data_IF_520494771722
#
_entry.id   IF_520494771722
#
_cell.length_a   1.000
_cell.length_b   1.000
_cell.length_c   1.000
_cell.angle_alpha   90.00
_cell.angle_beta   90.00
_cell.angle_gamma   90.00
#
_symmetry.space_group_name_H-M   'P 1'
#
loop_
_entity.id
_entity.type
_entity.pdbx_description
1 polymer ?
#
# COMPACT_ATOMS: atom_id res chain seq x y z
N UNK A 1 -17.74 -65.22 -42.13
CA UNK A 1 -18.84 -65.02 -41.49
C UNK A 1 -18.42 -63.27 -41.63
N UNK A 2 -19.27 -62.55 -41.78
CA UNK A 2 -20.68 -62.50 -41.74
C UNK A 2 -21.13 -61.61 -40.07
N UNK A 3 -21.54 -60.29 -39.93
CA UNK A 3 -21.55 -59.36 -40.92
C UNK A 3 -21.78 -57.89 -40.08
N UNK A 4 -21.49 -56.74 -40.65
CA UNK A 4 -22.65 -56.14 -41.33
C UNK A 4 -23.50 -55.71 -41.08
N UNK A 5 -23.93 -53.84 -40.49
CA UNK A 5 -25.33 -53.45 -40.93
C UNK A 5 -24.79 -52.08 -39.68
N UNK A 6 -24.92 -50.71 -39.80
CA UNK A 6 -25.50 -50.00 -40.92
C UNK A 6 -26.99 -49.72 -40.66
N UNK A 7 -27.80 -48.64 -40.67
CA UNK A 7 -27.67 -46.90 -41.03
C UNK A 7 -28.47 -46.27 -40.85
N UNK A 8 -28.63 -44.69 -41.24
CA UNK A 8 -29.76 -43.83 -41.64
C UNK A 8 -30.38 -43.39 -39.97
N UNK A 9 -29.75 -41.90 -39.95
CA UNK A 9 -30.42 -40.64 -40.31
C UNK A 9 -31.81 -40.41 -40.06
N UNK A 10 -32.45 -38.90 -39.49
CA UNK A 10 -32.38 -38.05 -39.92
C UNK A 10 -33.28 -36.72 -39.31
N UNK A 11 -33.14 -35.41 -39.19
CA UNK A 11 -32.44 -34.29 -40.06
C UNK A 11 -32.59 -33.35 -39.69
N UNK A 12 -31.95 -32.04 -40.25
CA UNK A 12 -32.04 -30.43 -40.71
C UNK A 12 -32.00 -29.63 -39.51
N UNK A 13 -31.60 -28.28 -39.74
CA UNK A 13 -31.52 -27.12 -39.23
C UNK A 13 -30.71 -26.14 -39.76
N UNK A 14 -31.02 -25.03 -40.67
CA UNK A 14 -29.90 -24.46 -41.40
C UNK A 14 -29.89 -23.41 -41.30
N UNK A 15 -28.31 -22.61 -41.16
CA UNK A 15 -28.15 -21.14 -40.96
C UNK A 15 -29.78 -20.23 -41.73
N UNK A 16 -29.16 -18.96 -40.90
CA UNK A 16 -29.08 -17.20 -41.67
C UNK A 16 -28.50 -16.50 -40.99
N UNK A 17 -27.71 -15.65 -41.74
CA UNK A 17 -27.11 -13.95 -40.67
C UNK A 17 -28.31 -13.13 -41.08
N UNK A 18 -28.14 -12.52 -39.85
CA UNK A 18 -28.43 -10.97 -39.74
C UNK A 18 -27.42 -10.59 -38.72
N UNK A 19 -27.66 -9.19 -39.05
CA UNK A 19 -26.64 -8.22 -38.65
C UNK A 19 -27.36 -7.17 -37.67
N UNK A 20 -27.06 -6.42 -36.70
CA UNK A 20 -27.98 -5.39 -35.75
C UNK A 20 -27.38 -4.72 -34.95
N UNK A 21 -26.29 -4.11 -35.42
CA UNK A 21 -25.71 -2.65 -34.40
C UNK A 21 -26.81 -2.11 -33.74
N UNK A 22 -27.11 -1.75 -32.73
CA UNK A 22 -27.83 -0.60 -32.29
C UNK A 22 -27.30 -0.39 -30.74
N UNK A 23 -26.95 1.15 -30.92
CA UNK A 23 -26.87 2.08 -29.99
C UNK A 23 -26.16 1.76 -28.62
N UNK A 24 -25.19 2.50 -28.27
CA UNK A 24 -25.25 2.02 -27.06
C UNK A 24 -26.08 3.54 -26.08
N UNK A 25 -26.10 4.59 -26.87
CA UNK A 25 -26.88 5.86 -26.12
C UNK A 25 -28.29 5.49 -25.09
N UNK A 26 -28.91 4.37 -24.81
CA UNK A 26 -29.99 4.16 -23.97
C UNK A 26 -29.79 4.00 -22.53
N UNK A 27 -28.38 3.80 -22.48
CA UNK A 27 -27.63 3.80 -21.19
C UNK A 27 -27.67 4.95 -20.50
N UNK A 28 -27.35 6.31 -20.85
CA UNK A 28 -26.75 7.04 -20.28
C UNK A 28 -28.51 7.94 -19.50
N UNK A 29 -29.36 8.18 -20.73
CA UNK A 29 -30.52 8.86 -20.04
C UNK A 29 -31.60 8.11 -18.57
N UNK A 30 -31.27 6.63 -18.36
CA UNK A 30 -31.53 5.73 -17.63
C UNK A 30 -30.63 6.06 -15.97
N UNK A 31 -29.45 6.46 -16.28
CA UNK A 31 -28.65 7.62 -15.36
C UNK A 31 -28.92 8.81 -14.82
N UNK A 32 -29.14 9.38 -15.83
CA UNK A 32 -29.91 10.69 -15.30
C UNK A 32 -31.03 10.96 -14.80
N UNK A 33 -32.00 10.30 -15.43
CA UNK A 33 -33.49 10.40 -14.57
C UNK A 33 -33.43 9.76 -13.00
N UNK A 34 -32.33 8.53 -12.66
CA UNK A 34 -32.14 8.15 -11.88
C UNK A 34 -31.48 9.49 -10.65
N UNK A 35 -30.66 10.37 -11.12
CA UNK A 35 -29.48 11.35 -10.28
C UNK A 35 -30.69 12.69 -10.10
N UNK A 36 -31.92 12.59 -10.86
CA UNK A 36 -33.16 13.63 -10.56
C UNK A 36 -34.19 13.24 -9.40
N UNK A 37 -34.18 12.01 -8.88
CA UNK A 37 -34.65 11.92 -8.03
C UNK A 37 -34.20 11.53 -6.76
N UNK A 38 -32.94 11.05 -6.34
CA UNK A 38 -32.10 11.32 -4.97
C UNK A 38 -31.36 12.71 -4.46
N UNK A 39 -31.82 13.24 -4.45
CA UNK A 39 -31.27 14.27 -3.14
C UNK A 39 -30.40 13.72 -2.75
N UNK A 40 -29.02 14.33 -2.72
CA UNK A 40 -27.99 14.06 -2.09
C UNK A 40 -27.36 12.75 -2.09
N UNK A 41 -26.87 12.00 -3.25
CA UNK A 41 -26.41 10.96 -3.72
C UNK A 41 -25.40 10.72 -4.93
N UNK A 42 -24.59 11.83 -5.18
CA UNK A 42 -23.61 12.19 -5.92
C UNK A 42 -22.22 11.43 -6.12
N UNK A 43 -22.65 10.64 -4.40
CA UNK A 43 -21.42 10.23 -3.54
C UNK A 43 -21.11 9.04 -3.90
N UNK A 44 -21.90 7.61 -4.77
CA UNK A 44 -21.81 6.53 -4.34
C UNK A 44 -20.86 6.64 -5.51
N UNK A 45 -20.17 7.98 -6.71
CA UNK A 45 -19.58 7.98 -7.78
C UNK A 45 -18.48 7.85 -7.69
N UNK A 46 -17.12 8.12 -7.67
CA UNK A 46 -16.84 6.61 -8.85
C UNK A 46 -16.28 5.42 -7.96
N UNK A 47 -16.81 5.22 -6.78
CA UNK A 47 -16.71 3.44 -6.09
C UNK A 47 -16.28 2.57 -6.32
N UNK A 48 -16.44 1.54 -7.57
CA UNK A 48 -15.45 0.86 -8.09
C UNK A 48 -14.90 0.96 -9.37
N UNK A 49 -15.07 2.44 -9.86
CA UNK A 49 -14.79 3.10 -11.29
C UNK A 49 -13.48 3.86 -10.99
N UNK A 50 -12.00 3.06 -11.57
CA UNK A 50 -12.01 2.01 -12.17
C UNK A 50 -10.95 0.74 -11.39
N UNK A 51 -11.66 -0.30 -10.84
CA UNK A 51 -11.10 -1.73 -10.60
C UNK A 51 -9.96 -1.75 -10.92
N UNK A 52 -8.64 -1.62 -10.46
CA UNK A 52 -7.54 -2.03 -10.97
C UNK A 52 -6.86 -2.54 -12.09
N UNK A 53 -7.04 -1.03 -13.11
CA UNK A 53 -6.27 -1.22 -13.97
C UNK A 53 -6.54 -2.35 -15.20
N UNK A 54 -7.77 -2.34 -15.73
CA UNK A 54 -8.20 -3.01 -16.79
C UNK A 54 -8.41 -1.93 -17.97
N UNK A 55 -7.94 -1.15 -17.98
CA UNK A 55 -7.75 -0.23 -19.52
C UNK A 55 -6.29 -0.11 -19.50
N UNK A 56 -5.42 -0.17 -19.12
CA UNK A 56 -4.05 -0.28 -19.78
C UNK A 56 -3.71 -0.33 -21.15
N UNK A 57 -4.28 0.52 -21.86
CA UNK A 57 -4.03 1.75 -22.98
C UNK A 57 -2.75 1.46 -23.11
N UNK A 58 -1.93 0.85 -24.22
CA UNK A 58 -0.75 0.50 -24.37
C UNK A 58 0.47 1.63 -24.28
N UNK A 59 1.19 1.38 -23.29
CA UNK A 59 2.45 2.24 -22.83
C UNK A 59 2.87 3.24 -24.06
N UNK A 60 2.74 3.27 -25.22
CA UNK A 60 2.84 4.23 -26.41
C UNK A 60 1.40 4.40 -27.31
N UNK A 61 0.37 4.67 -26.68
CA UNK A 61 -0.62 4.99 -27.18
C UNK A 61 -0.21 6.52 -28.26
N UNK A 62 -0.48 6.64 -29.24
CA UNK A 62 0.17 7.55 -29.95
C UNK A 62 -0.34 9.52 -29.80
N UNK A 63 -0.92 9.62 -28.91
CA UNK A 63 -1.56 11.05 -28.29
C UNK A 63 -0.61 12.22 -28.17
N UNK A 64 -0.13 12.81 -29.60
CA UNK A 64 0.64 14.05 -29.51
C UNK A 64 0.69 14.73 -28.75
N UNK A 65 -0.24 15.22 -27.73
CA UNK A 65 -0.09 16.09 -26.93
C UNK A 65 0.63 15.89 -25.20
N UNK A 66 2.18 16.23 -25.53
CA UNK A 66 2.68 16.32 -24.13
C UNK A 66 2.85 16.50 -23.00
N UNK A 67 1.70 17.32 -22.90
CA UNK A 67 0.86 17.40 -21.67
C UNK A 67 0.14 16.61 -20.91
N UNK A 68 0.28 16.76 -19.84
CA UNK A 68 -0.24 16.04 -18.72
C UNK A 68 -1.85 16.53 -18.28
N UNK A 69 -2.77 15.37 -18.59
CA UNK A 69 -4.34 16.13 -17.81
C UNK A 69 -3.92 16.09 -16.32
N UNK A 70 -3.24 16.86 -15.95
CA UNK A 70 -3.79 17.48 -14.40
C UNK A 70 -4.94 17.89 -13.32
N UNK A 71 -5.78 18.03 -14.50
CA UNK A 71 -7.03 18.23 -14.13
C UNK A 71 -7.94 16.44 -14.01
N UNK A 72 -7.79 15.99 -14.75
CA UNK A 72 -8.22 14.83 -14.93
C UNK A 72 -7.28 14.11 -13.57
N UNK A 73 -6.48 14.37 -13.21
CA UNK A 73 -5.32 13.63 -11.94
C UNK A 73 -6.22 13.63 -11.05
N UNK A 74 -6.37 15.29 -10.33
CA UNK A 74 -6.91 15.85 -9.92
C UNK A 74 -8.24 15.35 -9.40
N UNK A 75 -9.23 15.50 -10.53
CA UNK A 75 -10.92 15.04 -10.22
C UNK A 75 -10.48 13.64 -10.14
N UNK A 76 -10.15 12.51 -10.54
CA UNK A 76 -10.03 10.78 -10.43
C UNK A 76 -9.43 10.82 -9.09
N UNK A 77 -8.67 11.95 -8.66
CA UNK A 77 -8.62 11.78 -7.11
C UNK A 77 -9.12 12.38 -5.74
N UNK A 78 -9.67 13.33 -6.26
CA UNK A 78 -10.57 14.46 -5.13
C UNK A 78 -9.49 14.90 -4.39
N UNK A 79 -8.47 15.43 -5.33
CA UNK A 79 -7.90 16.65 -4.82
C UNK A 79 -8.26 17.84 -5.53
N UNK A 80 -8.01 19.27 -4.08
CA UNK A 80 -8.60 20.44 -4.35
C UNK A 80 -7.93 21.39 -5.49
N UNK A 81 -8.43 21.91 -6.58
CA UNK A 81 -7.52 22.95 -7.74
C UNK A 81 -6.60 23.13 -7.36
N UNK A 82 -6.17 23.79 -6.37
CA UNK A 82 -5.08 24.31 -6.13
C UNK A 82 -4.18 23.72 -5.51
N UNK A 83 -4.26 22.16 -5.85
CA UNK A 83 -3.28 21.27 -6.57
C UNK A 83 -2.74 20.78 -7.39
N UNK A 84 -2.98 21.27 -8.22
CA UNK A 84 -2.81 21.08 -9.93
C UNK A 84 -1.22 21.62 -10.07
N UNK A 85 -0.92 23.35 -9.87
CA UNK A 85 0.21 24.25 -9.65
C UNK A 85 1.29 23.42 -9.13
N UNK A 86 0.94 22.49 -8.00
CA UNK A 86 1.88 21.35 -6.99
C UNK A 86 2.14 20.48 -7.71
N UNK A 87 1.53 19.81 -8.45
CA UNK A 87 1.75 18.57 -9.38
C UNK A 87 2.37 18.80 -10.57
N UNK A 88 2.31 20.00 -10.94
CA UNK A 88 2.89 20.83 -11.99
C UNK A 88 4.74 20.71 -11.56
N UNK A 89 4.60 21.28 -10.15
CA UNK A 89 6.23 21.69 -9.79
C UNK A 89 7.04 20.08 -9.69
N UNK A 90 6.13 19.30 -9.56
CA UNK A 90 6.41 17.76 -8.91
C UNK A 90 7.01 16.66 -10.45
N UNK A 91 5.98 17.28 -11.60
CA UNK A 91 6.53 17.13 -12.86
C UNK A 91 7.85 17.24 -13.20
N UNK A 92 8.39 18.47 -12.38
CA UNK A 92 9.17 19.62 -13.45
C UNK A 92 10.33 19.17 -12.51
N UNK A 93 10.62 18.53 -11.34
CA UNK A 93 11.96 17.83 -10.87
C UNK A 93 12.56 17.07 -11.47
N UNK A 94 13.69 16.53 -11.19
CA UNK A 94 13.97 15.32 -11.70
C UNK A 94 13.66 13.80 -11.34
N UNK A 95 13.41 13.42 -12.01
CA UNK A 95 12.50 11.55 -11.63
C UNK A 95 13.95 10.92 -10.92
N UNK A 96 14.93 10.90 -11.14
CA UNK A 96 16.06 10.29 -10.10
C UNK A 96 16.21 11.19 -8.56
N UNK A 97 16.37 10.12 -7.67
CA UNK A 97 16.65 11.33 -6.57
C UNK A 97 18.20 10.97 -6.21
N UNK A 98 18.41 11.82 -5.51
CA UNK A 98 20.09 11.88 -4.84
C UNK A 98 20.04 10.99 -4.01
N UNK A 99 20.41 9.43 -4.21
CA UNK A 99 20.61 8.55 -3.51
C UNK A 99 22.51 7.73 -3.83
N UNK A 100 22.95 7.88 -3.08
CA UNK A 100 24.40 7.05 -3.00
C UNK A 100 24.44 5.74 -2.05
N UNK A 101 24.59 4.54 -2.10
CA UNK A 101 24.53 3.51 -1.66
C UNK A 101 25.60 3.56 -0.54
N UNK A 102 26.51 4.27 -0.69
CA UNK A 102 27.96 3.77 0.22
C UNK A 102 27.47 5.36 1.33
N UNK A 103 27.59 6.18 1.02
CA UNK A 103 26.82 7.21 1.97
C UNK A 103 25.70 7.44 2.80
N UNK A 104 24.83 6.26 2.08
CA UNK A 104 22.63 6.56 2.36
C UNK A 104 22.40 4.82 2.96
N UNK A 105 21.65 5.49 4.01
CA UNK A 105 21.06 3.88 4.48
C UNK A 105 19.51 3.80 3.83
N UNK A 106 19.00 3.06 3.20
CA UNK A 106 17.78 3.31 3.04
C UNK A 106 16.68 2.77 4.44
N UNK A 107 16.24 4.02 4.49
CA UNK A 107 15.32 3.34 6.03
C UNK A 107 13.77 3.07 5.34
N UNK A 108 13.66 1.85 5.17
CA UNK A 108 11.82 1.37 4.69
C UNK A 108 11.14 1.40 6.41
N UNK A 109 10.39 2.04 6.59
CA UNK A 109 9.27 2.31 7.93
C UNK A 109 8.42 1.75 6.98
N UNK A 110 7.46 0.69 7.96
CA UNK A 110 5.74 0.32 6.88
C UNK A 110 5.01 -0.23 8.09
N UNK A 111 3.80 -0.04 7.92
CA UNK A 111 2.83 -0.60 8.44
C UNK A 111 2.82 -1.77 8.62
N UNK A 112 1.91 -2.32 9.77
CA UNK A 112 1.76 -3.73 9.59
C UNK A 112 0.42 -4.32 8.39
N UNK A 113 0.53 -5.05 7.76
CA UNK A 113 0.11 -5.42 6.42
C UNK A 113 -0.22 -4.94 5.62
N UNK A 114 1.22 -3.97 4.54
CA UNK A 114 1.50 -3.29 3.56
C UNK A 114 2.11 -4.16 2.68
N UNK A 115 2.73 -4.15 1.74
CA UNK A 115 3.50 -4.68 0.74
C UNK A 115 4.85 -4.66 1.40
N UNK A 116 5.05 -4.98 2.62
CA UNK A 116 6.42 -4.50 2.97
C UNK A 116 6.90 -5.53 3.51
N UNK A 117 7.15 -6.70 3.45
CA UNK A 117 7.44 -7.91 3.74
C UNK A 117 7.79 -8.56 2.44
N UNK A 118 6.88 -8.29 1.10
CA UNK A 118 7.81 -8.48 0.14
C UNK A 118 8.91 -7.62 -0.25
N UNK A 119 8.74 -6.56 0.19
CA UNK A 119 9.63 -5.20 -0.07
C UNK A 119 10.89 -5.45 0.68
N UNK A 120 10.68 -5.61 2.07
CA UNK A 120 12.33 -6.09 2.86
C UNK A 120 12.68 -6.92 2.67
N UNK A 121 12.04 -8.40 1.52
CA UNK A 121 12.36 -9.17 1.20
C UNK A 121 13.45 -8.48 0.07
N UNK A 122 13.09 -7.68 -0.78
CA UNK A 122 14.00 -7.40 -2.08
C UNK A 122 14.75 -6.12 -1.34
N UNK A 123 14.97 -5.72 -0.49
CA UNK A 123 15.67 -4.58 -0.01
C UNK A 123 16.80 -5.96 0.84
N UNK A 124 16.52 -6.66 1.38
CA UNK A 124 17.56 -8.05 2.32
C UNK A 124 18.42 -8.52 1.10
N UNK A 125 17.37 -9.09 -0.39
CA UNK A 125 18.30 -9.59 -1.55
C UNK A 125 19.26 -8.53 -2.23
N UNK A 126 18.74 -7.13 -2.45
CA UNK A 126 19.36 -6.02 -3.24
C UNK A 126 20.71 -5.81 -2.34
N UNK A 127 20.53 -5.41 -0.47
CA UNK A 127 21.53 -5.38 -0.17
C UNK A 127 22.44 -6.35 0.26
N UNK A 128 21.96 -7.70 0.43
CA UNK A 128 22.72 -8.77 1.00
C UNK A 128 22.64 -8.74 2.76
N UNK A 129 22.84 -9.60 3.63
CA UNK A 129 22.34 -9.52 4.54
C UNK A 129 23.31 -9.12 5.48
N UNK A 130 24.89 -8.70 5.25
CA UNK A 130 25.79 -8.21 5.98
C UNK A 130 25.26 -6.48 5.76
N UNK A 131 24.64 -6.26 5.07
CA UNK A 131 24.58 -4.53 4.45
C UNK A 131 22.93 -4.44 5.16
N UNK A 132 22.47 -4.88 6.11
CA UNK A 132 21.29 -5.08 6.97
C UNK A 132 21.68 -4.67 7.79
N UNK A 133 20.77 -3.44 8.82
CA UNK A 133 21.56 -3.33 9.90
C UNK A 133 20.38 -4.20 10.75
N UNK A 134 21.77 -4.52 11.70
CA UNK A 134 20.82 -5.38 12.79
C UNK A 134 19.43 -5.19 13.29
N UNK A 135 18.57 -6.38 14.27
CA UNK A 135 17.12 -6.20 14.27
C UNK A 135 16.16 -5.48 13.13
N UNK A 136 16.84 -5.34 12.19
CA UNK A 136 15.71 -5.67 10.95
C UNK A 136 15.31 -6.98 10.79
N UNK A 137 14.10 -6.95 11.50
CA UNK A 137 13.20 -8.28 10.67
C UNK A 137 12.45 -8.19 9.71
N UNK A 138 12.32 -9.16 8.77
CA UNK A 138 11.53 -9.38 7.45
C UNK A 138 9.81 -9.28 8.54
N UNK A 139 9.22 -8.01 7.96
CA UNK A 139 7.84 -7.63 8.80
C UNK A 139 7.97 -7.81 9.73
N UNK A 140 8.98 -7.31 10.63
CA UNK A 140 9.06 -7.26 12.41
C UNK A 140 9.36 -6.07 12.89
N UNK A 141 8.88 -5.68 14.17
CA UNK A 141 9.21 -4.31 14.89
C UNK A 141 10.97 -4.57 15.28
N UNK A 142 11.59 -3.14 14.83
CA UNK A 142 12.97 -3.49 15.62
C UNK A 142 13.74 -4.59 16.84
N UNK A 143 14.39 -5.48 16.63
CA UNK A 143 14.97 -6.35 17.30
C UNK A 143 15.51 -5.91 18.21
N UNK A 144 16.08 -5.50 18.83
CA UNK A 144 16.44 -4.59 20.26
C UNK A 144 17.93 -5.65 20.34
N UNK A 145 17.86 -6.74 20.93
CA UNK A 145 18.90 -7.62 21.58
C UNK A 145 19.04 -8.17 20.39
N UNK A 146 18.81 -8.20 18.84
CA UNK A 146 19.56 -8.78 18.05
C UNK A 146 20.82 -7.27 17.46
N UNK A 147 20.57 -6.06 17.69
CA UNK A 147 21.23 -4.89 17.85
C UNK A 147 22.47 -5.14 18.87
N UNK A 148 21.80 -5.15 19.70
CA UNK A 148 22.98 -5.43 21.06
C UNK A 148 23.85 -6.29 20.59
N UNK A 149 22.89 -7.83 20.38
CA UNK A 149 24.10 -8.91 20.06
C UNK A 149 24.96 -8.17 19.24
N UNK A 150 24.48 -7.57 17.92
CA UNK A 150 25.85 -6.95 16.83
C UNK A 150 26.46 -6.04 17.28
N UNK A 151 26.31 -5.07 18.48
CA UNK A 151 27.10 -3.93 19.10
C UNK A 151 28.24 -4.73 19.77
N UNK A 152 27.59 -6.31 20.94
CA UNK A 152 28.83 -6.93 21.31
C UNK A 152 30.33 -7.63 20.77
N UNK A 153 28.92 -8.13 19.50
CA UNK A 153 30.21 -9.18 18.50
C UNK A 153 30.92 -8.17 17.07
N UNK A 154 30.39 -6.69 17.38
CA UNK A 154 31.08 -5.66 15.79
C UNK A 154 31.02 -4.46 16.87
N UNK A 155 32.14 -4.04 17.57
CA UNK A 155 32.22 -3.53 18.47
C UNK A 155 32.48 -1.86 17.26
N UNK A 156 31.40 -0.48 17.35
CA UNK A 156 32.10 0.22 16.69
C UNK A 156 33.88 0.69 16.22
N UNK A 157 34.37 0.72 17.48
CA UNK A 157 35.43 1.10 17.15
C UNK A 157 36.41 0.24 17.14
N UNK A 158 36.26 -1.46 17.12
CA UNK A 158 36.83 -2.24 16.47
C UNK A 158 36.82 -2.55 15.05
N UNK A 159 35.13 -2.64 14.78
CA UNK A 159 35.12 -3.32 13.58
C UNK A 159 33.84 -2.16 13.01
N UNK A 160 34.40 -1.05 12.52
CA UNK A 160 33.95 0.20 11.69
C UNK A 160 33.07 -0.33 10.41
N UNK A 161 33.75 -0.89 9.50
CA UNK A 161 33.92 -1.31 8.36
C UNK A 161 32.45 -2.16 8.06
N UNK A 162 32.19 -3.18 9.21
CA UNK A 162 30.50 -3.79 9.04
C UNK A 162 29.69 -2.39 8.94
N UNK A 163 29.84 -1.74 10.36
CA UNK A 163 29.23 -0.62 10.41
C UNK A 163 28.70 0.47 9.24
N UNK A 164 29.85 0.88 8.60
CA UNK A 164 30.08 0.96 7.44
C UNK A 164 29.36 0.61 5.95
N UNK A 165 28.99 -0.81 6.38
CA UNK A 165 29.01 -1.48 4.98
C UNK A 165 27.35 -1.35 5.12
N UNK A 166 26.49 -1.03 6.05
CA UNK A 166 24.92 -0.92 6.06
C UNK A 166 24.40 0.17 5.33
N UNK A 167 23.76 -0.53 4.67
CA UNK A 167 23.31 0.50 3.32
C UNK A 167 21.45 0.73 3.70
N UNK A 168 20.89 -0.64 4.24
CA UNK A 168 19.49 -0.36 4.69
C UNK A 168 19.23 -0.95 6.12
N UNK A 169 17.70 -0.21 6.50
CA UNK A 169 17.00 -0.28 7.55
C UNK A 169 15.77 -0.68 7.10
N UNK A 170 15.14 -1.87 7.92
CA UNK A 170 13.56 -2.05 7.55
C UNK A 170 13.09 -2.45 9.38
N UNK A 171 11.76 -1.97 9.22
CA UNK A 171 11.11 -2.39 10.71
C UNK A 171 9.54 -1.78 10.31
N UNK A 172 8.89 -2.80 11.28
CA UNK A 172 7.61 -1.79 11.16
C UNK A 172 7.61 -0.89 12.65
N UNK A 173 7.41 0.24 12.47
CA UNK A 173 7.79 1.24 13.08
C UNK A 173 6.46 2.44 12.68
N UNK A 174 6.47 3.64 13.52
CA UNK A 174 5.50 5.16 13.00
C UNK A 174 6.66 6.09 12.61
N UNK A 175 6.53 6.75 11.59
CA UNK A 175 7.49 6.81 10.85
C UNK A 175 8.98 8.35 11.36
N UNK A 176 7.53 9.02 12.25
CA UNK A 176 8.06 10.74 12.78
C UNK A 176 7.65 10.79 14.05
N UNK A 177 7.81 9.53 14.97
CA UNK A 177 7.05 9.93 16.48
C UNK A 177 7.59 11.24 16.92
N UNK A 178 7.42 12.54 17.29
CA UNK A 178 7.60 14.11 17.74
C UNK A 178 8.10 13.81 19.50
N UNK A 179 7.34 12.91 19.91
CA UNK A 179 6.54 12.64 21.46
C UNK A 179 7.60 11.38 22.25
N UNK A 180 8.81 10.85 21.76
CA UNK A 180 9.86 9.65 22.73
C UNK A 180 10.77 10.39 23.02
N UNK A 181 11.19 10.05 24.16
CA UNK A 181 12.35 11.05 24.78
C UNK A 181 13.63 10.69 23.87
N UNK A 182 13.15 9.30 23.38
CA UNK A 182 14.34 9.27 22.00
C UNK A 182 13.77 8.41 21.12
N UNK A 183 14.43 9.05 19.67
CA UNK A 183 13.77 7.88 18.09
C UNK A 183 14.74 7.46 18.63
N UNK A 184 14.22 6.26 17.46
CA UNK A 184 15.11 5.38 17.11
C UNK A 184 16.45 5.47 16.30
N UNK A 185 16.34 6.23 15.54
CA UNK A 185 17.83 6.82 14.85
C UNK A 185 18.21 7.83 15.80
N UNK A 186 18.14 8.45 17.05
CA UNK A 186 18.66 9.21 17.90
C UNK A 186 19.43 7.93 19.00
N UNK A 187 18.82 6.56 19.20
CA UNK A 187 19.35 5.68 20.04
C UNK A 187 20.47 5.13 18.94
N UNK A 188 20.24 4.50 17.72
CA UNK A 188 21.17 3.69 16.56
C UNK A 188 22.32 4.84 16.71
N UNK A 189 22.31 6.36 16.26
CA UNK A 189 23.65 6.86 16.13
C UNK A 189 24.32 7.11 17.33
N UNK A 190 23.64 7.20 18.81
CA UNK A 190 24.40 7.28 19.72
C UNK A 190 25.50 6.23 20.17
N UNK A 191 24.73 4.84 19.66
CA UNK A 191 25.14 3.57 20.30
C UNK A 191 25.91 3.36 18.76
N UNK A 192 26.19 3.45 17.57
CA UNK A 192 26.88 3.82 16.70
C UNK A 192 27.39 4.85 15.77
N UNK A 193 28.31 5.83 16.57
CA UNK A 193 28.75 6.76 16.23
C UNK A 193 28.99 7.02 14.52
N UNK A 194 29.58 6.11 14.16
CA UNK A 194 29.57 5.91 11.97
C UNK A 194 28.26 6.35 11.33
N UNK A 195 27.24 5.76 11.84
CA UNK A 195 25.52 5.59 11.50
C UNK A 195 25.62 7.75 11.25
N UNK A 196 26.66 8.54 11.92
CA UNK A 196 26.21 9.66 11.67
C UNK A 196 27.13 10.07 10.61
N UNK A 197 28.06 9.74 9.76
CA UNK A 197 28.52 9.75 8.75
C UNK A 197 27.53 9.38 7.32
N UNK A 198 26.38 8.89 7.31
CA UNK A 198 25.33 8.51 6.77
C UNK A 198 23.96 9.52 6.76
N UNK A 199 23.27 9.43 6.14
CA UNK A 199 22.19 10.19 5.24
C UNK A 199 21.39 8.84 6.03
N UNK A 200 20.25 8.87 6.56
CA UNK A 200 18.93 8.03 6.34
C UNK A 200 17.60 8.46 5.81
N UNK A 201 17.78 7.75 4.51
CA UNK A 201 16.69 8.15 3.39
C UNK A 201 15.35 7.16 3.57
N UNK A 202 14.65 7.78 3.93
CA UNK A 202 13.09 7.63 4.35
C UNK A 202 12.35 7.04 3.52
N UNK A 203 11.87 5.51 3.41
CA UNK A 203 10.88 5.08 2.20
C UNK A 203 9.56 4.32 3.25
N UNK A 204 8.82 4.37 2.51
CA UNK A 204 7.63 4.32 3.43
C UNK A 204 6.34 3.33 2.35
N UNK A 205 5.48 3.04 2.68
CA UNK A 205 4.19 1.93 2.13
C UNK A 205 3.22 2.86 2.30
N UNK A 206 2.02 3.41 1.86
CA UNK A 206 0.96 3.76 1.60
C UNK A 206 -0.10 2.39 1.08
N UNK A 207 -1.06 2.58 1.61
CA UNK A 207 -2.13 1.30 1.22
C UNK A 207 -3.72 2.04 1.52
N UNK A 208 -4.82 1.55 1.05
CA UNK A 208 -6.09 2.10 0.69
C UNK A 208 -6.52 2.18 2.01
N UNK A 209 -7.20 2.94 2.96
CA UNK A 209 -7.05 2.31 4.26
C UNK A 209 -8.68 1.04 4.79
N UNK A 210 -9.12 0.72 3.77
CA UNK A 210 -10.06 0.39 3.82
C UNK A 210 -9.44 -1.06 4.04
N UNK A 211 -8.50 -1.32 3.05
CA UNK A 211 -7.63 -2.64 2.55
C UNK A 211 -7.10 -2.95 3.61
N UNK A 212 -6.62 -1.50 4.23
CA UNK A 212 -5.44 -1.89 5.42
C UNK A 212 -6.57 -2.58 7.05
N UNK A 213 -7.56 -1.64 7.25
CA UNK A 213 -8.25 -1.91 8.02
C UNK A 213 -8.40 -3.37 8.38
N UNK A 214 -8.91 -3.88 7.41
CA UNK A 214 -9.82 -5.07 6.97
C UNK A 214 -8.34 -6.34 7.03
N UNK A 215 -7.53 -6.08 6.80
CA UNK A 215 -6.23 -6.65 6.70
C UNK A 215 -6.01 -7.18 8.41
N UNK A 216 -5.69 -5.58 8.91
CA UNK A 216 -5.40 -5.52 10.33
C UNK A 216 -6.16 -6.62 11.12
N UNK A 217 -7.82 -6.37 10.85
CA UNK A 217 -8.47 -7.04 11.35
C UNK A 217 -8.49 -8.65 11.47
N UNK A 218 -8.70 -8.84 10.27
CA UNK A 218 -8.06 -10.38 9.64
C UNK A 218 -7.25 -11.22 10.61
N UNK A 219 -6.20 -11.04 10.02
CA UNK A 219 -4.37 -10.76 10.25
C UNK A 219 -3.66 -11.10 11.85
N UNK A 220 -4.26 -9.68 12.51
CA UNK A 220 -3.06 -9.11 13.40
C UNK A 220 -4.54 -8.77 15.11
N UNK A 221 -5.74 -8.01 14.72
CA UNK A 221 -6.55 -7.86 15.67
C UNK A 221 -7.23 -9.10 16.41
N UNK A 222 -7.93 -9.65 15.07
CA UNK A 222 -8.91 -10.58 15.55
C UNK A 222 -8.40 -12.13 15.08
N UNK A 223 -7.31 -12.05 14.17
CA UNK A 223 -6.77 -13.33 13.51
C UNK A 223 -7.78 -14.40 13.04
N UNK A 224 -8.48 -13.67 12.40
CA UNK A 224 -9.22 -14.78 11.59
C UNK A 224 -9.42 -15.95 10.68
N UNK A 225 -7.58 -15.55 10.19
CA UNK A 225 -7.15 -16.18 9.34
C UNK A 225 -6.65 -17.43 10.13
N UNK A 226 -6.32 -17.65 10.99
CA UNK A 226 -5.71 -18.04 12.00
C UNK A 226 -7.06 -19.17 12.42
N UNK A 227 -8.13 -18.72 13.20
CA UNK A 227 -9.63 -19.87 13.61
C UNK A 227 -9.90 -20.34 12.62
N UNK A 228 -10.42 -19.55 11.29
CA UNK A 228 -11.00 -20.05 10.44
C UNK A 228 -9.98 -21.38 9.24
N UNK A 229 -9.05 -21.86 9.63
CA UNK A 229 -7.46 -22.37 9.08
C UNK A 229 -6.93 -22.08 7.94
N UNK A 230 -7.45 -20.93 7.66
CA UNK A 230 -7.15 -20.49 6.31
C UNK A 230 -6.14 -19.35 6.37
N UNK A 231 -5.16 -19.74 6.30
CA UNK A 231 -3.65 -18.56 6.68
C UNK A 231 -2.87 -18.45 5.19
N UNK A 232 -3.10 -19.03 4.31
CA UNK A 232 -2.69 -19.38 3.08
C UNK A 232 -3.69 -19.29 1.73
N UNK A 233 -4.40 -18.86 1.32
CA UNK A 233 -4.77 -19.28 -0.08
C UNK A 233 -4.14 -18.87 -1.11
N UNK A 234 -4.19 -19.74 -2.08
CA UNK A 234 -3.12 -19.48 -3.38
C UNK A 234 -4.69 -18.93 -4.37
N UNK A 235 -5.74 -19.36 -4.49
CA UNK A 235 -6.36 -19.00 -5.43
C UNK A 235 -8.09 -17.88 -4.72
N UNK A 236 -8.53 -16.63 -5.72
CA UNK A 236 -9.40 -16.40 -5.17
C UNK A 236 -10.67 -16.89 -5.13
N UNK A 237 -10.94 -17.57 -5.80
CA UNK A 237 -12.08 -18.81 -5.96
C UNK A 237 -11.92 -19.82 -4.39
N UNK A 238 -11.22 -19.88 -4.03
CA UNK A 238 -11.22 -20.47 -2.65
C UNK A 238 -11.27 -20.06 -1.38
N UNK A 239 -11.51 -18.30 -1.50
CA UNK A 239 -11.91 -17.71 -0.49
C UNK A 239 -13.56 -17.56 -0.31
N UNK A 240 -13.91 -18.72 0.53
CA UNK A 240 -14.66 -18.77 1.26
C UNK A 240 -14.92 -17.97 2.19
N UNK A 241 -16.52 -17.90 2.46
CA UNK A 241 -16.97 -16.86 3.05
C UNK A 241 -16.60 -17.22 4.76
N UNK A 242 -16.92 -15.80 5.58
CA UNK A 242 -16.72 -16.55 7.28
C UNK A 242 -17.75 -15.47 7.99
N UNK A 243 -18.17 -17.10 8.92
CA UNK A 243 -18.85 -16.61 9.71
C UNK A 243 -17.63 -16.06 11.19
N UNK A 244 -18.34 -14.73 11.80
CA UNK A 244 -17.17 -14.50 12.35
C UNK A 244 -18.11 -14.67 13.91
N UNK A 245 -19.13 -14.87 14.01
CA UNK A 245 -20.36 -14.70 15.31
C UNK A 245 -19.69 -16.73 16.11
N UNK A 246 -19.08 -17.47 14.74
CA UNK A 246 -18.65 -18.59 14.87
C UNK A 246 -17.28 -18.87 15.26
N UNK A 247 -16.71 -17.84 14.98
CA UNK A 247 -15.04 -17.55 15.48
C UNK A 247 -15.54 -16.81 16.78
N UNK A 248 -16.00 -16.13 17.28
CA UNK A 248 -16.18 -15.23 18.69
C UNK A 248 -16.53 -16.25 19.66
N UNK A 249 -17.61 -17.50 19.46
CA UNK A 249 -17.50 -18.17 20.45
C UNK A 249 -16.55 -19.42 20.33
N UNK A 250 -15.64 -19.61 19.04
CA UNK A 250 -14.55 -20.57 19.06
C UNK A 250 -13.69 -19.92 19.66
N UNK A 251 -13.33 -18.39 20.13
CA UNK A 251 -12.63 -17.79 20.66
C UNK A 251 -12.63 -17.32 22.06
N UNK A 252 -13.93 -17.64 22.41
CA UNK A 252 -14.56 -17.63 23.98
C UNK A 252 -14.17 -19.06 24.61
N UNK A 253 -14.52 -20.16 23.75
CA UNK A 253 -14.67 -20.95 24.56
C UNK A 253 -12.81 -21.75 24.20
N UNK A 254 -11.95 -21.43 23.77
CA UNK A 254 -10.64 -21.46 23.98
C UNK A 254 -10.08 -20.74 25.05
N UNK A 255 -10.68 -19.91 25.50
CA UNK A 255 -10.37 -18.71 26.59
C UNK A 255 -10.55 -19.88 27.48
N UNK A 256 -11.97 -20.24 27.90
CA UNK A 256 -12.06 -20.89 28.86
C UNK A 256 -11.25 -22.01 28.90
N UNK A 257 -11.27 -22.84 27.78
CA UNK A 257 -10.12 -24.12 28.16
C UNK A 257 -8.24 -23.79 28.68
N UNK A 258 -8.30 -22.37 28.28
CA UNK A 258 -7.18 -21.78 28.89
C UNK A 258 -6.86 -21.29 30.34
N UNK A 259 -8.21 -20.75 30.73
CA UNK A 259 -8.09 -20.81 32.22
C UNK A 259 -8.46 -21.96 33.29
N UNK A 260 -9.19 -22.80 32.56
CA UNK A 260 -8.92 -24.24 32.91
C UNK A 260 -7.71 -25.14 32.65
N UNK A 261 -6.39 -24.65 32.70
CA UNK A 261 -5.20 -25.32 32.04
C UNK A 261 -5.30 -26.68 31.04
N UNK A 262 -7.00 -26.76 30.36
CA UNK A 262 -7.08 -27.74 29.55
C UNK A 262 -6.12 -27.71 27.92
N UNK A 263 -6.06 -26.48 27.55
CA UNK A 263 -4.97 -25.70 26.52
C UNK A 263 -4.42 -24.92 26.62
N UNK A 264 -3.05 -24.94 26.18
CA UNK A 264 -1.85 -24.46 26.34
C UNK A 264 -1.82 -23.79 24.81
N UNK A 265 -2.38 -23.83 23.68
CA UNK A 265 -2.25 -22.93 22.72
C UNK A 265 -3.14 -22.28 22.50
N UNK A 266 -2.31 -20.92 21.94
CA UNK A 266 -2.93 -19.61 21.96
C UNK A 266 -3.15 -18.88 23.64
N UNK A 267 -2.91 -19.26 24.37
CA UNK A 267 -3.44 -18.57 25.97
C UNK A 267 -2.74 -17.44 25.92
N UNK A 268 -1.92 -16.84 25.88
CA UNK A 268 -0.91 -16.09 26.19
C UNK A 268 -1.52 -14.70 24.94
N UNK A 269 -2.20 -15.20 24.29
CA UNK A 269 -2.73 -13.99 23.33
C UNK A 269 -4.48 -13.86 23.98
N UNK A 270 -5.43 -15.18 24.24
CA UNK A 270 -6.60 -15.04 24.96
C UNK A 270 -6.82 -14.54 25.97
N UNK A 271 -6.13 -15.19 27.34
CA UNK A 271 -6.40 -14.94 28.61
C UNK A 271 -6.71 -13.21 28.75
N UNK A 272 -5.73 -12.33 28.56
CA UNK A 272 -5.50 -11.10 28.39
C UNK A 272 -6.62 -10.19 27.70
N UNK A 273 -7.79 -11.04 26.94
CA UNK A 273 -8.62 -9.99 26.46
C UNK A 273 -10.04 -9.51 26.77
N UNK A 274 -10.75 -8.89 26.81
CA UNK A 274 -12.04 -8.58 27.75
C UNK A 274 -13.21 -9.07 26.82
N UNK A 275 -14.64 -8.93 26.89
CA UNK A 275 -15.49 -9.28 26.39
C UNK A 275 -15.82 -8.25 25.42
N UNK A 276 -15.67 -7.30 25.62
CA UNK A 276 -15.71 -5.91 23.85
C UNK A 276 -14.53 -6.82 22.94
N UNK A 277 -13.50 -7.60 23.10
CA UNK A 277 -12.84 -8.16 22.33
C UNK A 277 -13.22 -9.10 21.41
N UNK A 278 -13.99 -9.68 21.79
CA UNK A 278 -15.09 -11.22 21.40
C UNK A 278 -16.23 -10.16 20.94
N UNK A 279 -16.48 -9.62 21.02
CA UNK A 279 -17.55 -8.65 20.33
C UNK A 279 -17.35 -8.04 19.02
N UNK A 280 -16.09 -7.31 19.24
CA UNK A 280 -14.99 -6.78 18.03
C UNK A 280 -14.59 -8.33 16.91
N UNK A 281 -14.52 -8.99 17.21
CA UNK A 281 -14.06 -10.44 16.50
C UNK A 281 -15.66 -11.23 16.25
N UNK A 282 -16.35 -10.87 16.53
CA UNK A 282 -17.76 -11.34 15.97
C UNK A 282 -18.76 -10.52 15.03
N UNK A 283 -18.38 -9.33 14.94
CA UNK A 283 -18.98 -8.33 14.06
C UNK A 283 -18.37 -7.30 12.93
N UNK A 284 -18.10 -6.66 12.48
CA UNK A 284 -18.08 -5.28 11.61
C UNK A 284 -18.55 -4.35 12.35
N UNK A 285 -19.86 -4.19 12.63
CA UNK A 285 -20.36 -3.17 13.01
C UNK A 285 -19.86 -3.10 14.27
N UNK A 286 -19.65 -3.79 15.13
CA UNK A 286 -19.23 -3.54 16.79
C UNK A 286 -17.60 -3.17 16.31
N UNK A 287 -16.70 -3.76 15.23
CA UNK A 287 -15.70 -3.05 14.96
C UNK A 287 -15.65 -1.71 14.95
N UNK A 288 -16.66 -0.82 14.02
CA UNK A 288 -16.84 0.61 13.66
C UNK A 288 -17.40 1.28 14.64
N UNK A 289 -18.41 0.88 15.65
CA UNK A 289 -18.90 1.15 16.87
C UNK A 289 -18.12 1.63 18.25
N UNK A 290 -16.67 1.26 17.73
CA UNK A 290 -16.07 1.42 18.85
C UNK A 290 -15.32 3.32 18.68
N UNK A 291 -15.68 4.04 19.06
CA UNK A 291 -15.35 5.61 19.31
C UNK A 291 -13.71 5.85 18.97
N UNK A 292 -12.90 5.04 19.51
CA UNK A 292 -11.19 4.88 19.40
C UNK A 292 -11.01 4.04 18.01
N UNK A 293 -11.43 3.62 17.57
CA UNK A 293 -11.23 3.15 16.09
C UNK A 293 -11.28 3.98 15.15
N UNK A 294 -11.64 5.24 15.05
CA UNK A 294 -11.19 6.37 14.54
C UNK A 294 -9.62 6.96 14.99
N UNK A 295 -9.99 7.30 16.59
CA UNK A 295 -8.63 7.49 16.92
C UNK A 295 -7.23 6.53 16.84
N UNK A 296 -7.75 4.97 16.51
CA UNK A 296 -6.69 4.19 16.37
C UNK A 296 -6.34 4.29 14.62
N UNK A 297 -7.04 4.97 13.74
CA UNK A 297 -6.59 4.99 12.29
C UNK A 297 -6.28 6.26 11.89
N UNK A 298 -6.88 7.57 12.43
CA UNK A 298 -6.26 8.94 12.24
C UNK A 298 -4.85 8.60 12.74
N UNK A 299 -4.66 8.46 13.54
CA UNK A 299 -3.10 8.08 14.17
C UNK A 299 -2.49 7.74 12.98
N UNK A 300 -2.83 6.92 12.19
CA UNK A 300 -1.94 5.84 11.22
C UNK A 300 -0.94 6.93 10.61
N UNK A 301 -1.71 7.72 9.22
CA UNK A 301 -1.16 8.72 8.38
C UNK A 301 -0.47 9.66 9.52
N UNK A 302 -1.14 10.29 10.49
CA UNK A 302 -0.07 11.52 11.11
C UNK A 302 0.96 10.58 11.83
N UNK A 303 1.09 9.71 12.45
CA UNK A 303 1.87 9.07 12.83
C UNK A 303 3.27 8.67 11.67
N UNK A 304 2.45 8.56 10.41
CA UNK A 304 3.72 8.48 9.01
C UNK A 304 4.13 9.89 8.47
N UNK A 305 3.12 10.56 8.13
CA UNK A 305 4.06 11.73 7.69
C UNK A 305 4.23 13.25 8.73
N UNK A 306 4.37 12.65 9.72
CA UNK A 306 4.72 13.29 10.85
C UNK A 306 4.01 14.76 11.34
N UNK A 307 4.74 15.92 10.84
CA UNK A 307 4.02 16.76 10.59
C UNK A 307 3.03 17.42 10.11
N UNK A 308 2.08 16.53 10.07
CA UNK A 308 0.69 16.43 9.18
C UNK A 308 0.14 17.92 9.79
N UNK A 309 -0.78 18.31 9.52
CA UNK A 309 -1.86 19.80 9.87
C UNK A 309 -2.55 19.15 11.01
N UNK A 310 -2.74 19.12 12.13
CA UNK A 310 -4.02 18.40 13.21
C UNK A 310 -5.45 18.58 12.17
N UNK A 311 -6.43 17.67 12.03
CA UNK A 311 -7.19 17.92 11.39
C UNK A 311 -8.53 18.69 12.29
N UNK A 312 -9.38 19.21 11.90
CA UNK A 312 -10.40 20.31 12.93
C UNK A 312 -10.78 19.36 13.57
N UNK A 313 -10.77 19.01 15.10
CA UNK A 313 -11.67 19.02 16.33
C UNK A 313 -12.63 19.42 15.90
N UNK A 314 -14.46 19.18 15.96
CA UNK A 314 -15.13 19.54 15.19
C UNK A 314 -16.11 20.49 15.69
N UNK A 315 -16.30 21.51 15.21
CA UNK A 315 -16.98 22.85 15.58
C UNK A 315 -15.96 23.67 16.06
N UNK A 316 -15.82 25.14 15.35
CA UNK A 316 -15.64 26.63 15.62
C UNK A 316 -13.69 26.86 15.84
N UNK A 317 -13.26 26.56 15.26
CA UNK A 317 -11.73 27.42 14.83
C UNK A 317 -11.10 27.18 13.42
N UNK A 318 -10.28 28.28 13.30
CA UNK A 318 -9.33 28.47 12.42
C UNK A 318 -8.58 27.18 11.86
N UNK A 319 -8.93 26.45 11.62
CA UNK A 319 -8.10 25.17 11.77
C UNK A 319 -8.00 24.47 10.13
N UNK A 320 -6.57 23.57 9.51
CA UNK A 320 -6.41 23.07 8.99
C UNK A 320 -7.65 21.96 8.27
N UNK A 321 -8.01 22.41 6.89
CA UNK A 321 -9.23 20.97 5.98
C UNK A 321 -8.31 20.29 5.46
N UNK A 322 -9.32 19.48 5.08
CA UNK A 322 -8.95 18.18 4.33
C UNK A 322 -7.86 18.71 3.38
N UNK A 323 -8.13 19.64 2.70
CA UNK A 323 -7.30 19.74 1.19
C UNK A 323 -6.24 20.85 2.04
N UNK A 324 -5.56 21.12 3.38
CA UNK A 324 -4.67 21.50 4.01
C UNK A 324 -3.65 19.94 4.15
N UNK A 325 -4.43 18.89 4.34
CA UNK A 325 -4.24 17.83 4.37
C UNK A 325 -3.94 17.20 2.88
N UNK A 326 -4.00 17.07 2.42
CA UNK A 326 -3.79 17.15 0.76
C UNK A 326 -2.75 17.80 0.23
N UNK A 327 -2.76 18.95 0.45
CA UNK A 327 -1.65 19.88 -0.47
C UNK A 327 -0.34 19.98 0.38
N UNK A 328 -0.36 19.45 2.09
CA UNK A 328 0.77 18.84 2.26
C UNK A 328 1.09 17.62 2.08
N UNK A 329 0.48 16.75 1.89
CA UNK A 329 1.00 15.14 1.60
C UNK A 329 1.34 15.59 0.35
N UNK A 330 0.65 15.89 -0.66
CA UNK A 330 1.47 16.36 -1.89
C UNK A 330 3.20 16.82 -2.04
N UNK A 331 2.60 18.05 -0.85
CA UNK A 331 3.99 18.19 -1.10
C UNK A 331 5.31 17.71 -0.72
N UNK A 332 5.17 16.69 0.60
CA UNK A 332 5.99 15.83 1.26
C UNK A 332 6.13 14.45 0.25
N UNK A 333 5.16 13.93 -0.22
CA UNK A 333 5.57 12.62 -0.93
C UNK A 333 6.11 13.20 -1.98
N UNK A 334 5.83 14.59 -3.06
CA UNK A 334 6.73 15.16 -4.06
C UNK A 334 7.81 15.22 -3.69
N UNK A 335 8.43 15.48 -2.55
CA UNK A 335 9.81 15.88 -2.37
C UNK A 335 10.07 17.23 -2.79
N UNK A 336 8.72 18.27 -2.66
CA UNK A 336 8.79 19.72 -2.43
C UNK A 336 9.04 20.31 -0.90
N UNK A 337 9.20 19.61 0.30
CA UNK A 337 9.48 20.22 1.48
C UNK A 337 10.66 19.65 1.72
N UNK A 338 11.49 20.49 1.71
CA UNK A 338 13.07 20.16 2.39
C UNK A 338 13.02 19.70 3.59
N UNK A 339 14.31 19.03 3.88
CA UNK A 339 14.75 18.03 5.60
C UNK A 339 14.14 19.17 6.58
N UNK A 340 12.81 19.23 7.26
CA UNK A 340 13.19 19.74 8.26
C UNK A 340 14.40 19.80 9.21
N UNK A 341 15.27 20.63 9.53
CA UNK A 341 16.00 21.00 10.76
C UNK A 341 15.31 19.84 11.92
N UNK A 342 14.07 19.69 12.66
CA UNK A 342 14.10 18.82 13.24
C UNK A 342 13.51 17.38 12.97
N UNK A 343 13.83 16.89 11.30
CA UNK A 343 13.64 15.80 10.85
C UNK A 343 15.13 14.80 10.58
N UNK A 344 16.20 14.62 11.47
CA UNK A 344 17.39 13.78 10.62
C UNK A 344 17.44 12.77 9.56
N UNK A 345 16.24 12.86 9.03
CA UNK A 345 15.85 12.00 7.82
C UNK A 345 15.25 12.75 6.46
N UNK A 346 15.42 13.03 5.37
CA UNK A 346 14.87 12.90 4.80
C UNK A 346 14.19 11.91 3.90
N UNK A 347 12.80 12.26 3.39
CA UNK A 347 12.07 11.83 3.04
C UNK A 347 12.41 11.64 1.08
N UNK A 348 12.30 10.47 0.94
CA UNK A 348 13.03 9.70 -0.41
C UNK A 348 11.49 9.16 -1.23
N UNK A 349 11.15 8.55 -1.10
CA UNK A 349 10.19 7.78 -1.83
C UNK A 349 8.96 7.13 -0.71
N UNK A 350 7.61 6.94 -1.36
CA UNK A 350 6.40 6.27 -0.90
C UNK A 350 6.60 4.69 -2.04
N UNK A 351 6.22 3.91 -1.49
CA UNK A 351 4.84 2.88 -2.49
C UNK A 351 3.94 2.70 -2.05
N UNK A 352 2.87 2.05 -2.78
CA UNK A 352 2.14 1.82 -2.83
C UNK A 352 1.53 0.25 -2.71
N UNK A 353 0.79 -0.09 -1.66
CA UNK A 353 0.54 -1.98 -1.67
C UNK A 353 -0.17 -1.90 -3.14
N UNK A 354 -1.20 -1.31 -3.37
CA UNK A 354 -2.08 -1.78 -4.61
C UNK A 354 -1.25 -1.46 -5.75
N UNK A 355 -0.43 -0.52 -5.91
CA UNK A 355 0.17 -0.43 -7.45
C UNK A 355 1.72 -0.37 -7.29
N UNK A 356 2.23 -1.52 -6.40
CA UNK A 356 3.39 -2.20 -6.17
C UNK A 356 4.14 -2.40 -7.00
N UNK A 357 3.69 -2.62 -8.45
CA UNK A 357 4.54 -2.69 -9.86
C UNK A 357 5.19 -1.16 -10.02
N UNK A 358 4.04 -0.34 -10.48
CA UNK A 358 4.47 0.65 -10.77
C UNK A 358 5.57 1.50 -9.54
N UNK A 359 5.24 1.09 -8.32
CA UNK A 359 5.87 1.45 -7.02
C UNK A 359 7.59 0.55 -7.23
N UNK A 360 7.94 -0.17 -7.40
CA UNK A 360 8.63 -0.98 -8.02
C UNK A 360 9.70 -0.38 -8.90
N UNK A 361 8.99 -0.02 -10.31
CA UNK A 361 9.35 0.33 -11.17
C UNK A 361 10.18 1.53 -11.16
N UNK A 362 9.90 2.55 -10.34
CA UNK A 362 10.11 3.86 -9.72
C UNK A 362 11.01 3.67 -8.62
N UNK A 363 11.47 2.61 -8.01
CA UNK A 363 12.39 2.56 -7.23
C UNK A 363 13.67 2.06 -7.81
N UNK A 364 13.65 0.84 -8.91
CA UNK A 364 14.49 0.73 -9.70
C UNK A 364 15.66 1.19 -10.68
N UNK A 365 14.10 2.34 -11.38
CA UNK A 365 14.99 3.54 -12.06
C UNK A 365 15.41 4.62 -11.39
N UNK A 366 15.14 5.32 -10.45
CA UNK A 366 15.34 6.71 -9.86
C UNK A 366 16.38 6.30 -9.04
N UNK A 367 16.35 5.08 -8.07
CA UNK A 367 17.78 4.92 -6.78
C UNK A 367 18.50 4.37 -7.56
N UNK A 368 18.51 3.67 -9.08
CA UNK A 368 19.66 3.13 -9.78
C UNK A 368 20.20 1.35 -9.34
N UNK A 369 19.05 0.58 -9.41
CA UNK A 369 19.12 -0.21 -8.45
C UNK A 369 18.61 -1.48 -9.63
N UNK A 370 19.49 -2.51 -9.22
CA UNK A 370 19.72 -3.51 -10.18
C UNK A 370 17.88 -4.20 -9.76
N UNK A 371 17.08 -4.78 -10.45
CA UNK A 371 16.14 -5.31 -10.54
C UNK A 371 16.33 -6.62 -9.81
N UNK A 372 15.19 -6.93 -8.57
CA UNK A 372 14.91 -8.38 -8.25
C UNK A 372 13.97 -8.61 -8.34
N UNK A 373 14.45 -10.64 -8.88
CA UNK A 373 12.46 -11.62 -9.50
C UNK A 373 11.87 -11.00 -8.24
N UNK A 374 10.58 -10.42 -8.68
CA UNK A 374 9.09 -10.70 -7.71
C UNK A 374 8.96 -11.98 -6.93
N UNK A 375 8.59 -11.87 -6.07
CA UNK A 375 8.21 -13.05 -5.06
C UNK A 375 6.61 -12.51 -5.08
N UNK A 376 6.19 -12.67 -6.24
CA UNK A 376 4.45 -12.45 -6.19
C UNK A 376 3.63 -13.34 -5.22
N UNK A 377 4.12 -14.83 -4.76
CA UNK A 377 3.81 -15.49 -3.81
C UNK A 377 3.50 -15.16 -2.58
N UNK A 378 3.76 -13.88 -2.27
CA UNK A 378 3.57 -13.24 -1.40
C UNK A 378 2.60 -12.25 -1.28
N UNK A 379 1.72 -11.77 -2.09
CA UNK A 379 0.81 -11.49 -2.45
C UNK A 379 -0.40 -12.01 -2.44
N UNK A 380 -1.43 -11.80 -1.18
CA UNK A 380 -2.48 -12.30 -1.14
C UNK A 380 -3.35 -12.42 -1.98
N UNK A 381 -4.24 -13.66 -2.51
CA UNK A 381 -5.56 -13.59 -3.56
C UNK A 381 -6.50 -13.36 -2.57
N UNK A 382 -6.90 -14.30 -1.71
CA UNK A 382 -8.43 -13.46 -0.99
C UNK A 382 -7.88 -11.83 -0.10
N UNK A 383 -8.85 -11.21 -0.31
CA UNK A 383 -8.94 -9.79 0.32
C UNK A 383 -9.78 -10.22 1.92
N UNK A 384 -9.13 -9.63 2.82
CA UNK A 384 -9.94 -9.86 3.91
C UNK A 384 -11.31 -8.49 3.92
N UNK A 385 -11.66 -8.13 2.53
CA UNK A 385 -12.99 -7.19 2.40
C UNK A 385 -14.06 -8.24 1.93
N UNK A 386 -13.84 -9.51 1.75
CA UNK A 386 -14.71 -10.49 1.27
C UNK A 386 -15.97 -10.61 1.94
N UNK A 387 -15.58 -10.28 3.32
CA UNK A 387 -16.87 -10.50 4.44
C UNK A 387 -17.49 -9.37 5.11
N UNK A 388 -17.18 -8.03 4.54
CA UNK A 388 -17.54 -6.84 4.91
C UNK A 388 -18.83 -6.25 4.00
N UNK A 389 -19.71 -5.60 4.69
CA UNK A 389 -20.83 -5.40 3.86
C UNK A 389 -20.67 -3.92 2.94
N UNK A 390 -21.49 -3.52 2.12
CA UNK A 390 -21.43 -2.48 1.18
C UNK A 390 -21.57 -1.13 2.43
N UNK A 391 -22.55 -1.41 3.17
CA UNK A 391 -23.10 -0.22 4.34
C UNK A 391 -21.92 0.10 5.35
N UNK A 392 -20.80 -0.91 5.96
CA UNK A 392 -19.76 -1.48 6.44
C UNK A 392 -18.46 -0.45 6.11
N UNK A 393 -18.26 -0.68 4.58
CA UNK A 393 -17.18 -0.39 3.49
C UNK A 393 -17.80 1.36 3.77
N UNK A 394 -18.67 1.51 3.19
CA UNK A 394 -19.60 3.10 3.30
C UNK A 394 -19.06 3.88 4.62
N UNK A 395 -19.83 3.27 5.80
CA UNK A 395 -19.57 3.78 6.91
C UNK A 395 -17.63 4.10 7.33
N UNK A 396 -16.93 3.15 6.99
CA UNK A 396 -15.43 3.20 6.99
C UNK A 396 -15.13 4.40 6.27
N UNK A 397 -15.57 4.58 4.77
CA UNK A 397 -14.97 5.75 4.04
C UNK A 397 -15.16 6.78 4.28
N UNK A 398 -16.66 7.10 5.14
CA UNK A 398 -17.17 8.40 5.44
C UNK A 398 -16.66 9.09 6.69
N UNK A 399 -16.11 7.83 7.29
CA UNK A 399 -15.30 8.32 8.83
C UNK A 399 -13.61 8.56 8.85
N UNK A 400 -13.55 7.54 7.79
CA UNK A 400 -11.55 7.22 7.50
C UNK A 400 -11.70 8.74 6.63
N UNK A 401 -11.80 9.58 6.42
CA UNK A 401 -11.48 10.34 5.38
C UNK A 401 -10.44 11.10 5.56
N UNK A 402 -9.50 11.63 7.10
CA UNK A 402 -7.89 11.63 6.75
C UNK A 402 -7.25 10.52 5.97
N UNK A 403 -7.10 9.28 6.67
CA UNK A 403 -6.23 8.08 5.61
C UNK A 403 -6.68 8.45 4.64
N UNK A 404 -7.91 8.19 3.87
CA UNK A 404 -7.97 8.60 2.68
C UNK A 404 -7.23 9.72 1.95
N UNK A 405 -7.25 10.99 2.65
CA UNK A 405 -6.94 12.45 1.70
C UNK A 405 -5.16 11.78 1.55
N UNK A 406 -4.87 11.23 2.95
CA UNK A 406 -3.19 10.43 2.55
C UNK A 406 -3.48 9.92 1.03
N UNK A 407 -3.82 8.74 1.48
CA UNK A 407 -4.17 7.29 -0.06
C UNK A 407 -3.94 8.18 -1.11
N UNK A 408 -5.01 9.10 -1.14
CA UNK A 408 -5.56 9.68 -2.44
C UNK A 408 -4.54 10.74 -2.90
N UNK A 409 -4.11 11.30 -2.24
CA UNK A 409 -2.99 12.19 -2.15
C UNK A 409 -1.56 11.78 -2.85
N UNK A 410 -1.29 10.52 -2.09
CA UNK A 410 -0.37 9.71 -2.68
C UNK A 410 -0.36 9.26 -3.97
N UNK A 411 -1.57 8.14 -4.48
CA UNK A 411 -1.83 8.31 -5.86
C UNK A 411 -1.74 9.47 -6.66
N UNK A 412 -2.24 10.73 -6.37
CA UNK A 412 -1.89 11.42 -7.09
C UNK A 412 -0.70 12.15 -7.94
N UNK A 413 0.27 12.13 -6.70
CA UNK A 413 1.87 12.13 -6.69
C UNK A 413 2.21 10.71 -7.30
N UNK A 414 2.05 9.54 -7.58
CA UNK A 414 2.13 8.22 -8.06
C UNK A 414 1.91 8.61 -9.51
N UNK A 415 1.10 8.84 -9.77
CA UNK A 415 0.30 9.20 -11.14
C UNK A 415 1.45 10.61 -12.22
N UNK A 416 1.74 11.49 -11.62
CA UNK A 416 2.21 11.87 -11.94
C UNK A 416 3.83 12.00 -12.33
N UNK A 417 4.03 11.22 -11.26
CA UNK A 417 5.71 10.09 -11.32
C UNK A 417 5.57 9.12 -12.63
N UNK A 418 5.00 8.50 -12.75
CA UNK A 418 4.35 7.41 -13.12
C UNK A 418 4.61 7.63 -14.87
N UNK A 419 3.61 9.46 -15.37
CA UNK A 419 3.67 9.74 -16.36
C UNK A 419 4.59 10.56 -16.72
N UNK A 420 5.28 11.53 -15.94
CA UNK A 420 6.63 11.83 -16.36
C UNK A 420 7.48 10.82 -16.55
N UNK A 421 7.72 9.56 -15.98
CA UNK A 421 8.55 8.68 -15.77
C UNK A 421 8.64 8.05 -17.47
N UNK A 422 7.20 7.49 -17.99
CA UNK A 422 6.71 7.48 -19.44
C UNK A 422 7.05 8.19 -20.51
N UNK A 423 7.17 9.50 -20.29
CA UNK A 423 7.62 10.51 -21.25
C UNK A 423 9.19 10.27 -21.49
N UNK A 424 10.03 10.39 -20.00
CA UNK A 424 11.53 9.94 -20.36
C UNK A 424 11.87 8.68 -20.85
N UNK A 425 11.17 7.39 -20.55
CA UNK A 425 11.83 6.45 -21.53
C UNK A 425 10.96 6.08 -22.66
N UNK A 426 10.20 7.01 -23.15
CA UNK A 426 9.60 7.07 -24.63
C UNK A 426 10.43 8.37 -25.26
N UNK A 427 10.96 9.36 -24.73
CA UNK A 427 11.78 10.29 -25.56
C UNK A 427 13.22 9.71 -25.74
N UNK A 428 13.93 8.58 -24.95
CA UNK A 428 14.83 7.45 -25.22
C UNK A 428 14.76 6.70 -26.27
N UNK A 429 13.86 6.47 -26.17
CA UNK A 429 13.26 4.98 -27.64
C UNK A 429 12.95 5.75 -28.70
N UNK A 430 12.61 7.16 -28.62
CA UNK A 430 12.46 8.04 -29.87
C UNK A 430 13.66 8.58 -29.97
N UNK A 431 14.93 8.43 -29.30
CA UNK A 431 16.21 8.90 -29.94
C UNK A 431 16.58 7.60 -30.03
N UNK A 432 16.19 6.61 -30.29
CA UNK A 432 16.59 5.57 -30.92
C UNK A 432 17.31 4.13 -29.92
N UNK A 433 16.99 4.13 -28.42
CA UNK A 433 17.64 3.23 -27.85
C UNK A 433 16.51 1.79 -27.72
N UNK A 434 16.71 1.10 -27.23
CA UNK A 434 16.02 -0.02 -27.43
C UNK A 434 15.68 -0.25 -25.37
N UNK A 435 14.17 -0.76 -25.42
CA UNK A 435 14.30 -1.19 -23.60
C UNK A 435 14.71 -1.78 -22.93
N UNK A 436 15.74 -2.96 -23.66
CA UNK A 436 16.94 -3.81 -22.98
C UNK A 436 18.13 -2.72 -23.19
N UNK A 437 18.09 -1.67 -23.30
CA UNK A 437 19.43 -0.60 -23.08
C UNK A 437 19.30 0.59 -22.00
N UNK A 438 17.50 0.49 -21.61
CA UNK A 438 17.67 1.52 -20.71
C UNK A 438 17.50 1.01 -19.30
N UNK A 439 19.28 1.53 -18.46
CA UNK A 439 19.14 0.55 -17.16
C UNK A 439 17.97 0.40 -16.72
N UNK A 440 18.04 -0.44 -14.84
CA UNK A 440 17.75 -0.24 -14.24
C UNK A 440 16.36 -0.43 -14.32
N UNK A 441 15.31 -0.82 -15.61
CA UNK A 441 14.29 -0.66 -15.68
C UNK A 441 13.77 -2.28 -15.53
N UNK A 442 12.85 -2.58 -14.45
CA UNK A 442 12.31 -3.51 -13.54
C UNK A 442 11.48 -4.74 -14.84
N UNK A 443 11.55 -5.82 -14.59
CA UNK A 443 10.17 -6.51 -14.84
C UNK A 443 8.94 -6.12 -14.93
N UNK A 444 8.49 -5.89 -13.45
CA UNK A 444 7.65 -4.57 -13.56
C UNK A 444 7.07 -3.49 -14.70
N UNK A 445 8.08 -2.90 -15.12
CA UNK A 445 7.87 -1.88 -16.03
C UNK A 445 7.33 -2.38 -17.51
N UNK A 446 7.45 -3.66 -17.76
CA UNK A 446 7.19 -3.89 -19.47
C UNK A 446 6.13 -5.32 -19.57
N UNK A 447 5.46 -5.77 -17.54
CA UNK A 447 4.84 -6.61 -17.72
C UNK A 447 3.46 -5.93 -17.89
N UNK A 448 3.31 -4.85 -19.03
CA UNK A 448 1.89 -4.55 -19.36
C UNK A 448 1.93 -5.40 -20.98
N UNK A 449 3.12 -6.12 -21.09
CA UNK A 449 2.67 -7.13 -23.15
C UNK A 449 1.65 -8.35 -22.54
N UNK A 450 1.13 -8.59 -21.97
CA UNK A 450 -0.25 -9.20 -22.20
C UNK A 450 -1.29 -8.25 -22.96
N UNK A 451 -0.97 -7.46 -24.11
CA UNK A 451 -1.86 -7.16 -24.51
C UNK A 451 -2.70 -7.88 -25.51
#
# INVERSE_FOLDING_TARGET
MVGSKSIILYALGLSVFLVAFVSISSSLQLVEDLAASTGSLDLYHLLEAYSVSSNSKSLFDDSTNDDMDYQSIAEKWQMPSDAIPILREIRSRPIGFDYNRDTDILSLRHPLKTGGTSFSLALLEIFTKNRVMPGSGKSHWFRETEFETALEKHPPDIDPDYWRSIGTLYTHTFLRRINQKEGLLEKLRREVPLLKEKRFRLMTIVRRPLDLAASRFYETKCRIGVYSGRKAFKNVSSCTPVNLTAIKYQMLEEKEECLAETRKARCPFLVNKSARFFDVCGSIDALLEIDGVHDLHDLHYRDLMGLLPTPPSHSRSKTSTFDDVARYTIRDLGGLIDANENYKEDFMMFLITERMKESLCLFYYHLKIEPVKERHSLYKTCRPLDFWEERQKRSFIETGTFDYTVWRAANAVMDVRMAAFRMEIKARLDAGETLDQIPFLGPACYDDTQI
#
